data_IF_394921767742
#
_entry.id   IF_394921767742
#
_cell.length_a   1.000
_cell.length_b   1.000
_cell.length_c   1.000
_cell.angle_alpha   90.00
_cell.angle_beta   90.00
_cell.angle_gamma   90.00
#
_symmetry.space_group_name_H-M   'P 1'
#
loop_
_entity.id
_entity.type
_entity.pdbx_description
1 polymer ?
#
# COMPACT_ATOMS: atom_id res chain seq x y z
N UNK A 1 1.39 -16.22 -3.89
CA UNK A 1 2.84 -16.68 -4.14
C UNK A 1 3.93 -16.11 -5.20
N UNK A 2 3.69 -15.77 -6.35
CA UNK A 2 4.31 -14.51 -7.49
C UNK A 2 4.92 -13.68 -6.38
N UNK A 3 4.11 -12.89 -5.61
CA UNK A 3 4.89 -11.55 -4.93
C UNK A 3 6.38 -12.24 -4.46
N UNK A 4 6.10 -13.37 -3.55
CA UNK A 4 6.92 -13.79 -2.27
C UNK A 4 7.81 -14.42 -3.22
N UNK A 5 8.06 -15.10 -4.87
CA UNK A 5 9.15 -15.25 -5.35
C UNK A 5 9.93 -14.12 -5.98
N UNK A 6 9.17 -13.14 -6.80
CA UNK A 6 9.94 -11.63 -6.89
C UNK A 6 10.62 -11.15 -5.84
N UNK A 7 10.28 -11.34 -4.53
CA UNK A 7 10.75 -10.50 -3.30
C UNK A 7 11.96 -11.52 -3.25
N UNK A 8 11.88 -12.62 -3.28
CA UNK A 8 13.49 -13.23 -2.59
C UNK A 8 13.85 -12.58 -3.82
N UNK A 9 13.91 -13.07 -4.96
CA UNK A 9 14.75 -12.68 -6.00
C UNK A 9 15.46 -11.01 -6.27
N UNK A 10 14.43 -9.91 -5.90
CA UNK A 10 14.85 -9.00 -5.54
C UNK A 10 15.47 -8.81 -4.95
N UNK A 11 15.76 -8.96 -3.15
CA UNK A 11 16.74 -9.23 -2.22
C UNK A 11 17.95 -9.73 -2.89
N UNK A 12 18.17 -10.96 -3.77
CA UNK A 12 19.81 -11.68 -3.44
C UNK A 12 20.01 -10.52 -4.87
N UNK A 13 19.13 -9.97 -5.75
CA UNK A 13 20.14 -9.34 -6.94
C UNK A 13 20.69 -8.02 -5.75
N UNK A 14 19.95 -7.80 -5.34
CA UNK A 14 20.49 -6.44 -4.42
C UNK A 14 22.00 -7.03 -3.80
N UNK A 15 21.36 -7.76 -2.31
CA UNK A 15 22.49 -8.07 -2.17
C UNK A 15 24.14 -8.94 -3.10
N UNK A 16 24.08 -9.15 -4.19
CA UNK A 16 24.61 -9.64 -5.02
C UNK A 16 25.47 -8.57 -5.70
N UNK A 17 24.44 -7.42 -5.41
CA UNK A 17 25.27 -5.96 -5.92
C UNK A 17 25.86 -5.46 -4.96
N UNK A 18 25.95 -5.78 -3.69
CA UNK A 18 25.89 -4.87 -2.31
C UNK A 18 25.40 -3.62 -2.31
N UNK A 19 24.18 -3.93 -2.77
CA UNK A 19 23.38 -2.53 -2.98
C UNK A 19 22.89 -2.32 -1.01
N UNK A 20 23.15 -0.74 -0.66
CA UNK A 20 23.13 -0.11 0.55
C UNK A 20 21.91 0.69 0.72
N UNK A 21 21.18 0.80 -0.01
CA UNK A 21 20.14 2.06 -0.11
C UNK A 21 18.85 1.64 0.21
N UNK A 22 18.17 2.49 0.48
CA UNK A 22 16.62 1.90 0.95
C UNK A 22 15.67 0.96 -0.57
N UNK A 23 15.32 -0.08 0.33
CA UNK A 23 14.18 -0.55 -0.50
C UNK A 23 12.59 -0.14 -0.24
N UNK A 24 12.14 0.18 -0.69
CA UNK A 24 10.55 0.56 -0.63
C UNK A 24 9.59 -0.04 -1.24
N UNK A 25 8.66 -0.80 -0.72
CA UNK A 25 7.48 -1.21 -1.55
C UNK A 25 6.22 -0.20 -1.52
N UNK A 26 6.17 -0.48 -2.90
CA UNK A 26 4.77 0.54 -3.37
C UNK A 26 3.90 -0.53 -4.26
N UNK A 27 2.72 -0.37 -3.91
CA UNK A 27 1.43 -1.31 -4.61
C UNK A 27 0.18 -0.12 -4.58
N UNK A 28 -0.32 -0.09 -5.83
CA UNK A 28 -1.78 0.70 -6.39
C UNK A 28 -2.98 -0.12 -6.53
N UNK A 29 -3.78 0.44 -5.80
CA UNK A 29 -5.14 -0.64 -6.50
C UNK A 29 -5.24 -1.87 -5.40
N UNK A 30 -4.97 -2.99 -6.32
CA UNK A 30 -5.12 -4.31 -6.22
C UNK A 30 -3.63 -4.97 -5.72
N UNK A 31 -2.53 -3.90 -6.24
CA UNK A 31 -1.02 -4.76 -5.99
C UNK A 31 -0.75 -3.96 -4.36
N UNK A 32 -1.54 -3.49 -4.12
CA UNK A 32 -1.89 -3.04 -2.36
C UNK A 32 -1.53 -4.74 -1.89
N UNK A 33 -2.46 -5.57 -1.77
CA UNK A 33 -2.46 -6.60 -1.69
C UNK A 33 -1.33 -7.37 -1.26
N UNK A 34 -0.52 -7.58 -2.62
CA UNK A 34 0.92 -8.20 -2.55
C UNK A 34 1.90 -6.96 -1.75
N UNK A 35 1.93 -6.00 -1.64
CA UNK A 35 3.04 -5.22 -0.49
C UNK A 35 2.54 -5.18 0.81
N UNK A 36 1.17 -5.21 0.88
CA UNK A 36 0.96 -5.63 2.47
C UNK A 36 1.45 -6.99 2.87
N UNK A 37 0.88 -7.82 1.94
CA UNK A 37 1.55 -8.95 2.65
C UNK A 37 3.17 -9.31 2.14
N UNK A 38 3.58 -8.72 1.88
CA UNK A 38 5.27 -8.54 1.35
C UNK A 38 5.99 -8.27 3.05
N UNK A 39 4.88 -6.74 3.34
CA UNK A 39 5.15 -6.35 4.64
C UNK A 39 5.14 -7.11 5.82
N UNK A 40 4.11 -7.88 5.72
CA UNK A 40 3.74 -8.80 7.12
C UNK A 40 5.27 -9.77 6.72
N UNK A 41 5.70 -10.85 5.99
CA UNK A 41 6.39 -11.66 5.95
C UNK A 41 7.84 -11.48 5.89
N UNK A 42 8.20 -10.24 5.46
CA UNK A 42 9.67 -9.49 5.03
C UNK A 42 9.76 -8.15 5.81
N UNK A 43 9.68 -8.03 7.53
CA UNK A 43 9.07 -7.39 7.90
C UNK A 43 10.47 -6.12 7.89
N UNK A 44 11.80 -6.92 7.69
CA UNK A 44 12.97 -6.42 7.99
C UNK A 44 13.69 -6.31 7.09
N UNK A 45 12.74 -6.84 5.63
CA UNK A 45 13.93 -6.94 4.18
C UNK A 45 13.73 -5.50 3.45
N UNK A 46 13.17 -4.16 3.58
CA UNK A 46 12.61 -3.45 3.37
C UNK A 46 12.45 -2.23 4.25
N UNK A 47 12.63 -0.87 3.69
CA UNK A 47 13.01 0.41 4.70
C UNK A 47 11.34 1.46 4.97
N UNK A 48 10.75 0.77 4.05
CA UNK A 48 9.11 1.44 4.04
C UNK A 48 8.11 0.77 3.15
N UNK A 49 7.00 1.33 3.08
CA UNK A 49 5.36 0.81 2.20
C UNK A 49 4.96 2.28 1.84
N UNK A 50 4.62 1.82 0.38
CA UNK A 50 3.86 3.28 0.25
C UNK A 50 2.58 2.25 -0.26
N UNK A 51 1.45 2.90 -0.52
CA UNK A 51 -0.02 1.95 -0.29
C UNK A 51 -0.58 3.70 -1.57
N UNK A 52 -0.94 3.27 -2.29
CA UNK A 52 -1.72 4.18 -3.59
C UNK A 52 -3.09 3.58 -3.76
N UNK A 53 -4.43 4.19 -3.49
CA UNK A 53 -5.56 3.70 -3.51
C UNK A 53 -5.90 2.12 -3.38
N UNK A 54 -5.32 1.81 -2.32
CA UNK A 54 -5.34 0.30 -1.39
C UNK A 54 -6.42 0.40 -0.82
N UNK A 55 -6.76 -1.04 -0.46
CA UNK A 55 -7.97 -1.05 -0.03
C UNK A 55 -7.47 -2.26 1.27
N UNK A 56 -8.96 -1.76 2.76
CA UNK A 56 -8.39 -2.86 3.93
C UNK A 56 -8.99 -3.82 3.34
N UNK A 57 -10.56 -4.06 2.82
CA UNK A 57 -11.28 -5.13 2.58
C UNK A 57 -11.98 -5.09 1.32
N UNK A 58 -12.28 -6.47 0.70
CA UNK A 58 -12.83 -6.49 -0.73
C UNK A 58 -13.95 -6.65 -0.66
N UNK A 59 -14.78 -5.78 -0.30
CA UNK A 59 -16.18 -4.97 -0.35
C UNK A 59 -16.75 -4.19 -1.58
N UNK A 60 -15.48 -3.37 -2.07
CA UNK A 60 -15.25 -2.28 -3.02
C UNK A 60 -15.04 -2.89 -4.36
N UNK A 61 -14.40 -4.58 -4.34
CA UNK A 61 -14.31 -5.14 -5.70
C UNK A 61 -15.35 -5.67 -6.29
N UNK A 62 -16.14 -6.18 -5.03
CA UNK A 62 -17.41 -7.27 -5.47
C UNK A 62 -18.62 -5.57 -5.95
N UNK A 63 -18.49 -4.38 -5.31
CA UNK A 63 -19.21 -3.71 -5.55
C UNK A 63 -19.33 -3.09 -6.94
N UNK A 64 -17.90 -3.19 -7.51
CA UNK A 64 -17.45 -3.06 -8.77
C UNK A 64 -18.18 -3.98 -10.21
N UNK A 65 -18.32 -5.23 -9.83
CA UNK A 65 -18.86 -5.77 -10.57
C UNK A 65 -20.06 -6.50 -9.99
N UNK A 66 -20.61 -5.36 -9.61
CA UNK A 66 -22.06 -5.57 -9.13
C UNK A 66 -22.87 -6.79 -8.11
N UNK A 67 -22.19 -7.02 -7.35
CA UNK A 67 -22.40 -8.25 -6.16
C UNK A 67 -21.98 -7.93 -5.12
N UNK A 68 -22.28 -8.44 -4.12
CA UNK A 68 -21.73 -8.66 -2.60
C UNK A 68 -20.70 -9.84 -2.09
N UNK A 69 -19.98 -9.70 -0.91
CA UNK A 69 -19.29 -10.86 -0.49
C UNK A 69 -20.26 -11.90 -0.58
N UNK A 70 -21.34 -11.55 0.28
CA UNK A 70 -21.98 -12.21 0.53
C UNK A 70 -23.14 -13.24 -0.64
N UNK A 71 -23.57 -12.44 -1.56
CA UNK A 71 -24.01 -13.04 -3.06
C UNK A 71 -23.03 -14.25 -3.92
N UNK A 72 -21.69 -13.96 -3.53
CA UNK A 72 -20.63 -14.45 -4.22
C UNK A 72 -20.24 -15.55 -3.74
N UNK A 73 -20.85 -16.21 -2.06
CA UNK A 73 -20.37 -17.23 -1.16
C UNK A 73 -18.98 -17.02 -0.15
N UNK A 74 -18.07 -16.00 -0.94
CA UNK A 74 -17.23 -15.35 0.09
C UNK A 74 -17.17 -14.60 1.58
N UNK A 75 -15.91 -15.35 2.05
CA UNK A 75 -15.78 -15.44 3.36
C UNK A 75 -14.59 -14.52 4.03
N UNK A 76 -14.46 -14.03 5.07
CA UNK A 76 -13.27 -13.00 5.42
C UNK A 76 -11.85 -14.29 5.34
N UNK A 77 -12.63 -15.67 5.61
CA UNK A 77 -11.49 -16.47 5.19
C UNK A 77 -10.75 -16.67 3.97
N UNK A 78 -11.76 -16.05 2.64
CA UNK A 78 -11.14 -16.38 1.53
C UNK A 78 -10.58 -14.93 1.01
N UNK A 79 -10.49 -13.98 1.88
CA UNK A 79 -10.01 -12.51 1.88
C UNK A 79 -8.76 -12.29 1.83
N UNK A 80 -8.00 -11.21 1.20
CA UNK A 80 -7.06 -10.90 1.15
C UNK A 80 -6.27 -9.98 2.87
N UNK A 81 -7.37 -9.85 3.72
CA UNK A 81 -6.86 -9.28 4.91
C UNK A 81 -6.35 -8.49 5.02
N UNK A 82 -6.09 -7.77 4.13
CA UNK A 82 -5.28 -6.36 4.38
C UNK A 82 -5.69 -5.44 5.63
N UNK A 83 -6.82 -5.75 6.17
CA UNK A 83 -6.85 -4.71 7.26
C UNK A 83 -6.00 -5.53 8.72
N UNK A 84 -6.11 -6.61 8.66
CA UNK A 84 -5.55 -7.31 9.73
C UNK A 84 -4.39 -7.44 10.03
N UNK A 85 -3.48 -7.28 8.57
CA UNK A 85 -2.03 -7.43 8.16
C UNK A 85 -1.74 -6.05 8.21
N UNK A 86 -2.72 -5.21 8.13
CA UNK A 86 -1.39 -3.34 8.12
C UNK A 86 -1.53 -3.24 9.83
N UNK A 87 -2.52 -3.94 10.72
CA UNK A 87 -2.35 -3.68 12.26
C UNK A 87 -1.16 -4.05 12.93
N UNK A 88 -0.59 -4.88 12.24
CA UNK A 88 0.72 -5.37 12.15
C UNK A 88 2.07 -5.05 11.87
N UNK A 89 1.71 -3.99 11.06
CA UNK A 89 2.96 -3.67 10.50
C UNK A 89 2.96 -1.90 11.11
N UNK A 90 4.76 -2.21 11.78
CA UNK A 90 5.14 -0.74 12.54
C UNK A 90 6.51 -0.25 11.91
N UNK A 91 6.70 -0.44 10.56
CA UNK A 91 7.76 0.14 9.90
C UNK A 91 6.82 1.74 9.20
N UNK A 92 7.72 2.57 8.53
CA UNK A 92 7.28 4.05 7.62
C UNK A 92 6.30 3.28 6.64
N UNK A 93 4.90 4.09 7.04
CA UNK A 93 3.63 3.77 6.12
C UNK A 93 3.51 5.56 5.20
N UNK A 94 3.48 5.30 4.10
CA UNK A 94 2.55 6.51 3.25
C UNK A 94 1.79 5.67 2.84
N UNK A 95 0.17 6.03 2.68
CA UNK A 95 -1.01 6.33 2.24
C UNK A 95 -0.94 6.79 1.22
N UNK A 96 -1.22 6.82 0.07
CA UNK A 96 -1.99 8.58 -0.95
C UNK A 96 -3.18 7.65 -1.68
N UNK A 97 -4.37 8.45 -1.57
CA UNK A 97 -5.80 8.28 -2.04
C UNK A 97 -6.13 9.53 -2.46
N UNK A 98 -7.11 9.06 -3.41
CA UNK A 98 -7.90 10.19 -4.08
C UNK A 98 -8.99 9.85 -3.34
N UNK A 99 -9.21 11.60 -3.05
CA UNK A 99 -10.68 11.74 -2.17
C UNK A 99 -11.93 11.43 -3.28
N UNK A 100 -11.80 11.41 -4.26
CA UNK A 100 -12.88 11.07 -5.02
C UNK A 100 -13.02 9.77 -6.08
N UNK A 101 -12.53 8.94 -4.86
CA UNK A 101 -11.93 7.62 -5.46
C UNK A 101 -13.54 6.50 -5.79
N UNK A 102 -13.69 6.47 -6.72
CA UNK A 102 -14.72 6.01 -6.86
C UNK A 102 -14.94 4.35 -7.22
N UNK A 103 -13.95 3.72 -7.39
CA UNK A 103 -13.70 2.51 -7.10
C UNK A 103 -13.12 1.56 -6.15
N UNK A 104 -12.03 2.47 -5.02
CA UNK A 104 -12.08 2.15 -3.97
C UNK A 104 -11.94 3.36 -3.13
N UNK A 105 -13.46 3.54 -2.40
CA UNK A 105 -13.69 4.55 -1.51
C UNK A 105 -12.45 5.08 -0.74
N UNK A 106 -12.38 6.49 -0.44
CA UNK A 106 -11.29 7.02 0.55
C UNK A 106 -10.83 6.43 1.53
N UNK A 107 -12.26 6.04 2.47
CA UNK A 107 -12.38 5.26 3.65
C UNK A 107 -11.18 3.77 3.59
N UNK A 108 -11.19 3.29 2.66
CA UNK A 108 -10.31 2.14 3.05
C UNK A 108 -9.11 2.62 2.56
N UNK A 109 -8.35 4.19 2.07
CA UNK A 109 -7.09 4.12 2.67
C UNK A 109 -6.93 4.55 4.09
N UNK A 110 -8.19 5.90 4.27
CA UNK A 110 -8.06 6.36 5.63
C UNK A 110 -7.82 5.21 6.91
N UNK A 111 -8.58 3.86 6.38
CA UNK A 111 -8.29 2.85 7.43
C UNK A 111 -7.11 2.24 7.24
N UNK A 112 -6.54 1.91 6.43
CA UNK A 112 -5.09 1.32 6.41
C UNK A 112 -4.17 2.44 7.38
N UNK A 113 -4.45 3.75 6.73
CA UNK A 113 -3.66 4.49 8.23
C UNK A 113 -3.79 5.04 9.23
N UNK A 114 -4.79 4.29 9.66
CA UNK A 114 -5.63 4.79 11.14
C UNK A 114 -5.30 3.47 11.85
N UNK A 115 -5.43 2.40 11.13
CA UNK A 115 -5.14 1.00 11.97
C UNK A 115 -3.89 0.56 12.07
N UNK A 116 -2.97 0.96 10.79
CA UNK A 116 -1.57 0.81 11.17
C UNK A 116 -0.88 1.45 12.60
N UNK A 117 -0.26 0.93 13.05
CA UNK A 117 0.66 1.35 14.54
C UNK A 117 2.07 1.73 14.32
N UNK A 118 2.20 2.22 13.42
CA UNK A 118 3.70 3.13 12.62
C UNK A 118 3.03 4.25 13.47
N UNK A 119 4.36 4.99 14.09
CA UNK A 119 4.71 5.83 14.59
C UNK A 119 5.07 7.01 13.58
N UNK A 120 5.26 6.10 12.48
CA UNK A 120 6.12 6.94 11.16
C UNK A 120 4.87 6.76 9.87
N UNK A 121 3.65 7.46 10.03
CA UNK A 121 2.75 7.34 9.04
C UNK A 121 2.66 8.89 8.70
N UNK A 122 1.75 8.62 7.72
CA UNK A 122 1.53 9.76 6.67
C UNK A 122 0.40 9.39 5.62
N UNK A 123 -0.70 10.20 6.15
CA UNK A 123 -1.54 10.20 4.57
C UNK A 123 -1.40 11.04 3.98
N UNK A 124 -1.63 10.96 2.43
CA UNK A 124 -1.30 11.81 1.36
C UNK A 124 -3.10 12.03 0.47
N UNK A 125 -4.11 12.76 0.78
CA UNK A 125 -5.28 12.78 0.21
C UNK A 125 -4.76 13.81 -0.77
N UNK A 126 -5.69 12.86 -2.26
CA UNK A 126 -5.63 13.92 -3.17
C UNK A 126 -7.06 14.64 -3.64
N UNK A 127 -7.21 16.02 -3.35
CA UNK A 127 -7.87 16.54 -3.67
C UNK A 127 -8.71 16.79 -5.16
N UNK A 128 -10.01 16.38 -5.19
CA UNK A 128 -10.43 16.23 -6.78
C UNK A 128 -9.95 15.25 -7.38
N UNK A 129 -9.14 14.43 -7.12
CA UNK A 129 -8.85 12.87 -7.99
C UNK A 129 -9.25 12.19 -7.54
N UNK A 130 -9.99 11.37 -8.93
CA UNK A 130 -10.32 10.14 -8.54
C UNK A 130 -9.47 8.71 -9.04
N UNK A 131 -9.48 7.32 -8.91
CA UNK A 131 -8.96 6.53 -9.24
C UNK A 131 -7.99 6.42 -10.20
N UNK A 132 -8.03 7.11 -11.32
CA UNK A 132 -7.33 6.86 -12.57
C UNK A 132 -6.11 7.89 -12.96
N UNK A 133 -6.51 9.34 -12.02
CA UNK A 133 -5.95 10.68 -12.48
C UNK A 133 -5.58 11.10 -11.09
N UNK A 134 -4.93 10.43 -10.01
CA UNK A 134 -4.41 11.02 -9.39
C UNK A 134 -2.92 11.60 -9.37
N UNK A 135 -2.07 11.50 -10.49
CA UNK A 135 -0.77 12.20 -11.14
C UNK A 135 -1.00 13.27 -11.73
N UNK A 136 -2.65 13.37 -12.33
CA UNK A 136 -2.75 14.33 -13.27
C UNK A 136 -3.31 15.67 -12.35
N UNK A 137 -4.13 15.09 -11.05
CA UNK A 137 -4.52 16.32 -10.56
C UNK A 137 -3.57 16.88 -9.63
N UNK A 138 -2.49 16.38 -9.16
CA UNK A 138 -1.62 16.75 -8.28
C UNK A 138 0.10 16.42 -7.94
N UNK A 139 0.45 16.67 -9.29
CA UNK A 139 1.86 15.89 -9.51
C UNK A 139 2.54 16.59 -8.66
N UNK A 140 2.83 17.60 -8.21
CA UNK A 140 4.02 18.40 -7.59
C UNK A 140 3.89 18.04 -6.16
N UNK A 141 2.47 17.89 -5.44
CA UNK A 141 2.33 17.45 -4.04
C UNK A 141 2.31 16.06 -4.02
N UNK A 142 2.29 14.76 -5.08
CA UNK A 142 2.31 13.78 -5.14
C UNK A 142 4.14 13.54 -4.99
N UNK A 143 4.91 13.60 -5.71
CA UNK A 143 6.02 13.37 -6.08
C UNK A 143 7.15 14.16 -4.83
N UNK A 144 6.60 15.40 -4.39
CA UNK A 144 7.03 16.02 -3.13
C UNK A 144 7.29 15.13 -2.00
N UNK A 145 6.25 14.41 -1.91
CA UNK A 145 5.61 13.98 -0.44
C UNK A 145 6.30 12.28 -0.85
N UNK A 146 6.61 12.25 -1.73
CA UNK A 146 7.00 10.72 -2.23
C UNK A 146 8.32 11.29 -1.69
N UNK A 147 9.31 11.73 -1.94
CA UNK A 147 11.05 12.32 -1.91
C UNK A 147 10.70 12.47 -0.57
N UNK A 148 9.75 12.85 -0.15
CA UNK A 148 10.14 13.56 1.46
C UNK A 148 9.96 12.26 2.19
N UNK A 149 8.80 11.27 1.52
CA UNK A 149 8.81 9.74 2.66
C UNK A 149 10.43 8.94 2.02
N UNK A 150 10.81 9.20 0.72
CA UNK A 150 12.01 8.52 0.75
C UNK A 150 13.35 9.03 1.45
N UNK A 151 13.38 10.58 1.51
CA UNK A 151 14.73 10.88 2.39
C UNK A 151 14.55 10.57 3.87
N UNK A 152 13.21 10.36 4.25
CA UNK A 152 13.08 10.15 6.31
C UNK A 152 13.87 8.94 5.64
N UNK A 153 13.79 7.54 5.01
CA UNK A 153 14.32 6.72 5.01
C UNK A 153 16.03 6.35 4.85
N UNK A 154 16.34 7.08 4.06
CA UNK A 154 17.67 7.38 3.35
C UNK A 154 18.31 8.01 4.97
N UNK A 155 17.91 8.99 5.92
CA UNK A 155 18.48 9.23 6.90
C UNK A 155 18.65 8.73 8.05
N UNK A 156 18.34 7.39 7.83
CA UNK A 156 18.08 5.97 8.79
C UNK A 156 19.15 4.99 8.53
N UNK A 157 19.69 5.09 7.36
CA UNK A 157 20.33 3.82 6.77
C UNK A 157 22.24 4.43 7.54
#
# INVERSE_FOLDING_TARGET
LDAHIIMDTVITKLENKSYRGPLILMGRSLGSVSVIELAKRYPNDFSGLIIESGFADEEPLFNLIGTTAEQAGFTKKDGFLNGEKIKQYVGPLLVIHAEKDHIIPFSQGEFLYNYCPSKNKRLLPIPNANHNNILGESPQKYFKEVERFINLLSDRL
#
